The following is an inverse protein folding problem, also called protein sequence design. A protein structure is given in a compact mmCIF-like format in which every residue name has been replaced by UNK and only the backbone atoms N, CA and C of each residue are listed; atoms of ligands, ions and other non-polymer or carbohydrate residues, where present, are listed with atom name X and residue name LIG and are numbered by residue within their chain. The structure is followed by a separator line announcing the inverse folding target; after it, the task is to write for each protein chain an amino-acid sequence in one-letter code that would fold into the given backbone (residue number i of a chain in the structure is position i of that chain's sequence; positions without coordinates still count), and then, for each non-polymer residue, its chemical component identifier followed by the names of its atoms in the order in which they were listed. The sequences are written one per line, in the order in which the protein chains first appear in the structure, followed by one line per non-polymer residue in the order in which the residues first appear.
data_IF_287776128878
#
_entry.id   IF_287776128878
#
_cell.length_a   1.000
_cell.length_b   1.000
_cell.length_c   1.000
_cell.angle_alpha   90.00
_cell.angle_beta   90.00
_cell.angle_gamma   90.00
#
_symmetry.space_group_name_H-M   'P 1'
#
loop_
_entity.id
_entity.type
_entity.pdbx_description
1 polymer ?
#
# COMPACT_ATOMS: atom_id res chain seq x y z
N UNK A 1 37.02 27.21 -19.53
CA UNK A 1 36.00 26.28 -18.49
C UNK A 1 35.10 25.55 -18.94
N UNK A 2 34.87 24.13 -18.98
CA UNK A 2 33.67 22.87 -19.80
C UNK A 2 32.79 23.22 -19.18
N UNK A 3 31.86 23.92 -19.17
CA UNK A 3 29.91 23.69 -18.18
C UNK A 3 30.45 22.53 -18.06
N UNK A 4 30.02 21.85 -16.97
CA UNK A 4 29.42 20.60 -16.65
C UNK A 4 27.97 20.74 -17.04
N UNK A 5 27.69 20.23 -18.31
CA UNK A 5 26.34 19.46 -18.41
C UNK A 5 25.75 18.61 -17.49
N UNK A 6 24.55 19.51 -16.61
CA UNK A 6 24.09 19.07 -16.17
C UNK A 6 23.04 17.74 -16.19
N UNK A 7 23.15 17.11 -15.88
CA UNK A 7 22.07 15.57 -16.35
C UNK A 7 20.46 15.87 -16.20
N UNK A 8 20.18 15.72 -17.73
CA UNK A 8 18.71 16.22 -17.34
C UNK A 8 17.31 14.89 -16.26
N UNK A 9 18.58 13.86 -15.74
CA UNK A 9 17.93 12.96 -15.04
C UNK A 9 18.82 12.57 -13.68
N UNK A 10 18.18 12.14 -12.80
CA UNK A 10 18.79 11.65 -11.61
C UNK A 10 19.64 10.73 -11.82
N UNK A 11 20.96 10.34 -11.45
CA UNK A 11 21.37 9.27 -11.74
C UNK A 11 21.19 7.77 -11.46
N UNK A 12 21.25 6.98 -11.34
CA UNK A 12 20.13 5.87 -11.54
C UNK A 12 20.85 5.31 -10.08
N UNK A 13 21.85 5.39 -9.79
CA UNK A 13 22.57 4.75 -8.32
C UNK A 13 21.54 5.78 -7.16
N UNK A 14 20.87 6.34 -7.37
CA UNK A 14 20.33 7.48 -6.30
C UNK A 14 18.79 6.89 -5.96
N UNK A 15 18.60 6.33 -7.74
CA UNK A 15 16.90 5.38 -7.57
C UNK A 15 16.45 4.22 -7.21
N UNK A 16 17.98 3.52 -7.15
CA UNK A 16 17.79 1.75 -7.03
C UNK A 16 18.16 1.45 -5.43
N UNK A 17 17.66 0.31 -5.61
CA UNK A 17 17.68 -0.36 -3.68
C UNK A 17 18.99 -0.22 -3.29
N UNK A 18 19.02 -0.37 -1.73
CA UNK A 18 20.40 -0.32 -1.11
C UNK A 18 21.18 -1.90 -1.85
N UNK A 19 22.53 -1.89 -2.29
CA UNK A 19 23.11 -2.92 -2.18
C UNK A 19 23.59 -3.81 -1.23
N UNK A 20 23.46 -4.29 -0.14
CA UNK A 20 22.90 -4.58 0.85
C UNK A 20 22.31 -4.39 2.35
N UNK A 21 22.10 -4.10 3.16
CA UNK A 21 21.11 -4.19 3.84
C UNK A 21 19.83 -3.72 3.30
N UNK A 22 18.85 -3.86 3.70
CA UNK A 22 17.19 -3.72 3.12
C UNK A 22 16.74 -2.93 3.93
N UNK A 23 16.46 -1.96 4.12
CA UNK A 23 15.44 -1.16 5.30
C UNK A 23 13.91 -1.93 4.67
N UNK A 24 13.64 -1.64 3.67
CA UNK A 24 12.14 -2.03 3.04
C UNK A 24 12.21 -3.71 3.25
N UNK A 25 12.52 -4.55 3.21
CA UNK A 25 12.70 -6.11 3.23
C UNK A 25 12.60 -5.67 5.73
N UNK A 26 13.27 -5.28 5.99
CA UNK A 26 13.17 -5.43 7.54
C UNK A 26 11.97 -4.69 7.66
N UNK A 27 11.40 -3.59 7.49
CA UNK A 27 10.08 -2.81 7.75
C UNK A 27 8.82 -3.78 7.53
N UNK A 28 8.96 -4.53 5.95
CA UNK A 28 8.08 -5.36 5.73
C UNK A 28 8.27 -6.65 6.81
N UNK A 29 8.85 -7.48 7.15
CA UNK A 29 8.82 -8.44 8.06
C UNK A 29 8.51 -8.23 9.30
N UNK A 30 9.17 -6.74 9.75
CA UNK A 30 8.85 -6.30 10.98
C UNK A 30 6.77 -6.27 11.33
N UNK A 31 6.41 -5.62 10.16
CA UNK A 31 5.31 -4.75 9.80
C UNK A 31 4.23 -6.41 9.74
N UNK A 32 4.63 -7.44 9.45
CA UNK A 32 4.05 -8.93 9.19
C UNK A 32 4.18 -9.20 11.16
N UNK A 33 5.15 -9.15 11.33
CA UNK A 33 5.44 -9.66 12.50
C UNK A 33 4.66 -8.80 13.78
N UNK A 34 4.42 -7.75 13.46
CA UNK A 34 3.45 -6.90 14.41
C UNK A 34 2.13 -7.11 13.86
N UNK A 35 1.67 -7.63 12.87
CA UNK A 35 0.40 -8.00 12.71
C UNK A 35 0.07 -9.18 13.39
N UNK A 36 1.25 -10.35 12.82
CA UNK A 36 0.98 -11.40 13.45
C UNK A 36 0.58 -11.52 14.99
N UNK A 37 1.84 -10.69 15.58
CA UNK A 37 1.41 -11.02 16.98
C UNK A 37 0.30 -9.78 17.60
N UNK A 38 -0.45 -9.19 16.85
CA UNK A 38 -1.43 -8.09 17.55
C UNK A 38 -2.58 -9.25 17.43
N UNK A 39 -2.59 -10.04 16.26
CA UNK A 39 -3.75 -11.02 16.27
C UNK A 39 -3.81 -12.05 16.90
N UNK A 40 -2.11 -12.71 17.30
CA UNK A 40 -2.39 -13.65 18.25
C UNK A 40 -2.60 -13.16 19.87
N UNK A 41 -2.12 -11.94 20.20
CA UNK A 41 -2.27 -11.33 21.31
C UNK A 41 -3.56 -10.84 21.71
N UNK A 42 -4.31 -10.91 20.45
CA UNK A 42 -5.91 -10.62 20.92
C UNK A 42 -6.29 -12.00 20.78
N UNK A 43 -6.06 -13.05 20.35
CA UNK A 43 -6.90 -14.17 20.48
C UNK A 43 -6.66 -15.27 21.66
N UNK A 44 -5.30 -14.85 22.21
CA UNK A 44 -4.74 -16.06 22.66
C UNK A 44 -4.28 -15.28 24.08
N UNK A 45 -4.49 -14.08 24.13
CA UNK A 45 -3.35 -13.37 25.36
C UNK A 45 -4.77 -12.39 25.94
N UNK A 46 -5.96 -11.99 25.34
CA UNK A 46 -6.89 -11.30 25.77
C UNK A 46 -5.99 -10.00 25.79
N UNK A 47 -5.22 -9.42 24.91
CA UNK A 47 -4.76 -7.85 24.88
C UNK A 47 -5.65 -6.92 24.48
N UNK A 48 -5.77 -5.76 25.16
CA UNK A 48 -6.73 -4.80 25.04
C UNK A 48 -6.67 -4.40 23.38
N UNK A 49 -7.44 -4.02 23.06
CA UNK A 49 -7.90 -3.14 21.81
C UNK A 49 -6.97 -2.31 21.58
N UNK A 50 -6.43 -1.03 22.06
CA UNK A 50 -6.10 0.24 22.03
C UNK A 50 -4.51 -0.41 21.60
N UNK A 51 -4.31 -1.68 22.60
CA UNK A 51 -2.58 -2.16 21.82
C UNK A 51 -2.42 -2.72 20.67
N UNK A 52 -3.90 -3.45 20.19
CA UNK A 52 -3.81 -4.26 19.08
C UNK A 52 -3.71 -3.04 17.79
N UNK A 53 -4.57 -1.83 18.24
CA UNK A 53 -4.91 -0.86 17.26
C UNK A 53 -3.54 -0.15 16.82
N UNK A 54 -2.91 0.45 18.52
CA UNK A 54 -1.39 0.68 18.06
C UNK A 54 -0.86 0.54 17.17
N UNK A 55 -0.63 -1.02 17.44
CA UNK A 55 0.22 -1.92 16.37
C UNK A 55 0.37 -2.14 15.08
N UNK A 56 -0.97 -2.35 14.48
CA UNK A 56 -1.56 -2.28 13.46
C UNK A 56 -1.61 -0.98 12.84
N UNK A 57 -1.76 0.22 13.49
CA UNK A 57 -1.80 1.50 12.74
C UNK A 57 0.07 1.56 12.36
N UNK A 58 0.79 0.93 13.40
CA UNK A 58 2.49 1.28 13.24
C UNK A 58 2.59 0.34 12.18
N UNK A 59 2.28 -0.98 12.06
CA UNK A 59 2.55 -1.91 10.88
C UNK A 59 1.68 -1.48 9.76
N UNK A 60 0.32 -0.79 9.59
CA UNK A 60 0.35 -0.32 8.33
C UNK A 60 1.28 1.05 7.54
N UNK A 61 1.27 1.58 8.70
CA UNK A 61 2.48 2.88 8.03
C UNK A 61 3.64 2.14 7.85
N UNK A 62 4.45 1.68 8.16
CA UNK A 62 5.36 0.60 7.74
C UNK A 62 5.42 0.33 6.38
N UNK A 63 4.16 -0.72 6.50
CA UNK A 63 4.21 -1.08 4.67
C UNK A 63 3.93 -0.14 3.37
N UNK A 64 2.84 0.93 3.91
CA UNK A 64 2.57 2.29 3.25
C UNK A 64 3.92 2.78 2.74
N UNK A 65 5.23 2.72 3.22
CA UNK A 65 6.73 3.22 2.82
C UNK A 65 6.84 1.81 1.90
N UNK A 66 6.64 1.01 2.42
CA UNK A 66 7.62 -0.46 1.73
C UNK A 66 6.42 -0.76 0.37
N UNK A 67 5.11 -0.16 0.01
CA UNK A 67 4.28 -0.57 -1.08
C UNK A 67 4.79 0.49 -1.98
N UNK A 68 4.96 1.96 -1.29
CA UNK A 68 5.45 2.98 -2.41
C UNK A 68 6.24 3.07 -2.53
N UNK A 69 7.82 2.40 -2.12
CA UNK A 69 9.26 2.19 -2.93
C UNK A 69 9.01 0.47 -3.85
N UNK A 70 8.20 -0.05 -3.72
CA UNK A 70 8.50 -1.42 -4.57
C UNK A 70 7.61 -0.70 -5.85
N UNK A 71 6.24 0.30 -5.40
CA UNK A 71 6.16 1.58 -7.02
C UNK A 71 6.74 1.33 -7.94
N UNK A 72 8.06 2.00 -7.39
CA UNK A 72 9.17 2.39 -7.81
C UNK A 72 10.06 1.91 -8.41
N UNK A 73 9.65 0.13 -8.25
CA UNK A 73 10.91 -1.03 -8.22
C UNK A 73 12.21 -0.66 -7.43
N UNK A 74 12.06 0.14 -6.48
CA UNK A 74 13.13 0.39 -5.63
C UNK A 74 13.43 -0.15 -4.00
N UNK A 75 12.15 -0.85 -3.86
CA UNK A 75 11.78 -1.89 -2.78
C UNK A 75 13.17 -2.81 -2.31
N UNK A 76 13.38 -3.59 -3.59
CA UNK A 76 14.05 -4.63 -3.51
C UNK A 76 15.05 -4.92 -4.86
N UNK A 77 16.30 -5.19 -4.89
CA UNK A 77 17.15 -5.07 -6.46
C UNK A 77 16.58 -6.39 -6.99
N UNK A 78 16.34 -7.60 -6.64
CA UNK A 78 15.81 -8.31 -7.04
C UNK A 78 14.11 -8.07 -7.30
N UNK A 79 13.70 -8.21 -9.07
CA UNK A 79 12.51 -7.75 -9.48
C UNK A 79 11.24 -8.80 -9.06
N UNK A 80 11.21 -9.88 -8.07
CA UNK A 80 10.78 -10.91 -7.40
C UNK A 80 10.07 -10.28 -6.19
N UNK A 81 11.27 -10.32 -5.79
CA UNK A 81 11.14 -9.86 -4.27
C UNK A 81 10.64 -8.54 -3.68
N UNK A 82 11.32 -7.63 -4.95
CA UNK A 82 10.07 -6.24 -4.80
C UNK A 82 8.53 -6.18 -5.29
N UNK A 83 8.45 -7.30 -6.02
CA UNK A 83 6.86 -7.54 -6.84
C UNK A 83 6.67 -8.16 -5.12
N UNK A 84 6.71 -9.14 -4.91
CA UNK A 84 6.39 -9.98 -3.72
C UNK A 84 6.13 -8.69 -2.19
N UNK A 85 7.29 -7.67 -2.10
CA UNK A 85 7.12 -6.76 -1.30
C UNK A 85 5.64 -6.19 -1.49
N UNK A 86 5.67 -5.73 -3.03
CA UNK A 86 4.79 -4.70 -3.09
C UNK A 86 3.11 -5.54 -3.12
N UNK A 87 3.21 -6.70 -3.32
CA UNK A 87 1.85 -7.33 -2.84
C UNK A 87 1.66 -7.66 -1.62
N UNK A 88 2.58 -7.97 -1.34
CA UNK A 88 2.50 -8.43 0.73
C UNK A 88 1.85 -7.16 1.14
N UNK A 89 2.80 -5.48 0.59
CA UNK A 89 2.14 -4.70 1.91
C UNK A 89 0.26 -4.27 0.92
N UNK A 90 0.40 -4.10 -0.23
CA UNK A 90 -0.61 -3.78 -0.42
C UNK A 90 -2.08 -4.70 -0.09
N UNK A 91 -1.50 -6.35 -0.02
CA UNK A 91 -2.61 -6.76 0.85
C UNK A 91 -3.17 -6.19 2.02
N UNK A 92 -2.08 -6.06 2.83
CA UNK A 92 -2.34 -5.47 4.23
C UNK A 92 -3.07 -4.34 4.28
N UNK A 93 -2.46 -3.63 3.51
CA UNK A 93 -3.35 -2.46 3.39
C UNK A 93 -4.42 -2.43 2.82
N UNK A 94 -4.96 -3.52 2.32
CA UNK A 94 -6.47 -3.92 1.58
C UNK A 94 -6.64 -3.20 -0.11
N UNK A 95 -5.41 -3.13 -0.70
CA UNK A 95 -5.03 -2.44 -1.83
C UNK A 95 -4.68 -3.66 -2.54
N UNK A 96 -4.87 -2.94 -3.90
CA UNK A 96 -4.57 -4.02 -5.01
C UNK A 96 -3.10 -3.48 -5.45
N UNK A 97 -1.92 -4.15 -5.40
CA UNK A 97 -0.41 -3.83 -5.55
C UNK A 97 -0.98 -3.16 -7.33
N UNK A 98 -1.06 -3.88 -8.36
CA UNK A 98 -1.10 -2.75 -10.11
C UNK A 98 -1.71 -1.71 -9.80
N UNK A 99 -2.80 -1.49 -9.00
CA UNK A 99 -3.68 -0.48 -9.21
C UNK A 99 -2.63 0.70 -8.32
N UNK A 100 -2.72 0.30 -7.48
CA UNK A 100 -1.93 1.17 -6.39
C UNK A 100 -0.62 1.70 -7.31
N UNK A 101 0.09 1.20 -7.97
CA UNK A 101 1.18 1.22 -8.47
C UNK A 101 1.25 2.64 -9.86
N UNK A 102 -0.05 1.78 -10.53
CA UNK A 102 -0.31 2.87 -12.05
C UNK A 102 -1.34 4.34 -11.01
N UNK A 103 -1.71 4.01 -10.52
CA UNK A 103 -2.56 5.63 -10.29
C UNK A 103 -1.35 6.50 -9.39
N UNK A 104 -0.75 5.68 -8.74
CA UNK A 104 0.83 6.35 -7.61
C UNK A 104 1.69 7.13 -8.85
N UNK A 105 2.16 6.30 -9.90
CA UNK A 105 2.54 7.37 -10.88
C UNK A 105 2.17 8.29 -11.73
N UNK A 106 0.64 8.40 -11.73
CA UNK A 106 -0.37 9.35 -11.97
C UNK A 106 -0.15 10.62 -11.25
N UNK A 107 -0.21 10.12 -9.51
CA UNK A 107 -0.10 11.29 -8.91
C UNK A 107 1.43 11.83 -8.98
N UNK A 108 2.45 11.33 -9.28
CA UNK A 108 3.99 11.40 -9.59
C UNK A 108 4.11 12.86 -10.46
N UNK A 109 2.76 12.25 -11.74
CA UNK A 109 3.16 12.79 -12.91
C UNK A 109 2.67 14.44 -13.10
N UNK A 110 1.39 14.39 -12.29
CA UNK A 110 0.59 15.43 -12.03
C UNK A 110 0.06 16.06 -10.71
N UNK A 111 1.28 16.14 -10.13
CA UNK A 111 1.08 16.42 -8.53
C UNK A 111 0.37 17.80 -8.04
N UNK A 112 -0.39 17.49 -7.65
CA UNK A 112 -1.31 18.43 -7.08
C UNK A 112 -2.19 19.17 -8.00
N UNK A 113 -2.43 18.54 -9.79
CA UNK A 113 -3.36 18.86 -10.59
C UNK A 113 -4.50 18.64 -10.46
N UNK A 114 -5.88 19.36 -10.33
CA UNK A 114 -7.26 19.26 -9.61
C UNK A 114 -8.13 18.13 -10.53
N UNK A 115 -7.63 17.59 -11.60
CA UNK A 115 -8.04 16.87 -12.66
C UNK A 115 -7.37 15.45 -13.06
N UNK A 116 -6.14 15.23 -12.52
CA UNK A 116 -5.29 14.20 -13.34
C UNK A 116 -4.43 13.77 -12.37
N UNK A 117 -4.43 14.73 -11.09
CA UNK A 117 -3.96 13.88 -9.49
C UNK A 117 -4.99 13.29 -8.75
N UNK A 118 -5.04 12.16 -8.80
CA UNK A 118 -5.96 10.93 -8.31
C UNK A 118 -5.91 11.68 -6.35
N UNK A 119 -4.79 11.99 -5.90
CA UNK A 119 -4.76 12.29 -4.30
C UNK A 119 -5.30 13.79 -4.15
N UNK A 120 -5.17 14.41 -5.30
CA UNK A 120 -6.03 15.78 -5.26
C UNK A 120 -7.60 15.25 -4.74
N UNK A 121 -8.45 14.66 -4.99
CA UNK A 121 -9.48 14.06 -4.41
C UNK A 121 -9.72 13.32 -3.05
N UNK A 122 -8.32 12.83 -3.03
CA UNK A 122 -8.36 11.95 -1.93
C UNK A 122 -8.18 12.70 -0.48
N UNK A 123 -7.49 14.14 -0.73
CA UNK A 123 -6.88 15.25 0.15
C UNK A 123 -7.90 16.41 -0.11
N UNK A 124 -8.81 16.41 -0.92
CA UNK A 124 -9.77 17.79 -0.60
C UNK A 124 -11.58 16.96 -0.67
N UNK A 125 -12.05 15.70 -1.08
CA UNK A 125 -12.98 15.88 -1.88
C UNK A 125 -14.37 15.19 0.05
N UNK A 126 -14.01 15.43 1.10
CA UNK A 126 -14.76 15.42 2.22
C UNK A 126 -13.82 15.36 3.41
N UNK A 127 -14.57 15.19 5.08
CA UNK A 127 -13.42 15.39 5.36
C UNK A 127 -12.64 14.22 5.81
N UNK A 128 -11.72 14.92 6.71
CA UNK A 128 -10.34 13.96 6.85
C UNK A 128 -10.51 12.81 7.04
N UNK A 129 -11.25 12.44 8.48
CA UNK A 129 -11.84 11.25 9.24
C UNK A 129 -12.31 9.92 7.99
N UNK A 130 -12.73 10.63 6.69
CA UNK A 130 -12.90 9.46 5.78
C UNK A 130 -11.84 8.86 4.71
N UNK A 131 -10.67 9.85 5.20
CA UNK A 131 -9.73 9.97 3.89
C UNK A 131 -9.15 8.03 3.43
N UNK A 132 -8.84 7.34 4.92
CA UNK A 132 -9.28 5.83 4.05
C UNK A 132 -9.94 5.18 3.50
N UNK A 133 -11.32 5.47 3.55
CA UNK A 133 -12.34 5.28 2.46
C UNK A 133 -12.36 6.42 1.19
N UNK A 134 -11.88 7.25 1.28
CA UNK A 134 -11.93 8.31 -0.11
C UNK A 134 -10.15 7.14 -1.22
N UNK A 135 -9.36 6.88 -0.01
CA UNK A 135 -8.38 5.94 -1.03
C UNK A 135 -9.09 5.28 -1.87
N UNK A 136 -10.62 4.43 -1.94
CA UNK A 136 -11.07 3.95 -2.85
C UNK A 136 -11.31 4.04 -4.25
N UNK A 137 -11.18 6.06 -3.94
CA UNK A 137 -10.99 6.83 -5.32
C UNK A 137 -9.91 6.37 -6.45
N UNK A 138 -8.85 5.71 -5.96
CA UNK A 138 -7.83 5.35 -6.86
C UNK A 138 -8.19 4.37 -7.46
N UNK A 139 -9.39 3.20 -7.21
CA UNK A 139 -9.67 2.42 -7.90
C UNK A 139 -10.96 3.04 -9.43
N UNK A 140 -11.34 3.55 -8.80
CA UNK A 140 -12.12 4.25 -9.87
C UNK A 140 -11.75 5.17 -11.00
N UNK A 141 -10.71 5.76 -10.77
CA UNK A 141 -10.11 6.73 -11.10
C UNK A 141 -8.89 5.68 -12.08
N UNK A 142 -8.21 4.79 -11.47
CA UNK A 142 -8.00 3.48 -12.89
C UNK A 142 -8.75 3.12 -13.32
N UNK A 143 -10.13 2.56 -13.31
CA UNK A 143 -11.15 2.24 -14.39
C UNK A 143 -11.29 3.53 -15.34
N UNK A 144 -11.31 4.56 -14.84
CA UNK A 144 -11.72 5.78 -15.47
C UNK A 144 -10.98 6.04 -16.42
N UNK A 145 -9.75 6.19 -16.37
CA UNK A 145 -8.13 6.21 -17.00
C UNK A 145 -7.47 5.36 -17.85
N UNK A 146 -8.26 3.79 -17.75
CA UNK A 146 -7.98 2.82 -18.54
C UNK A 146 -6.54 2.22 -17.97
N UNK A 147 -5.89 2.27 -16.90
CA UNK A 147 -4.39 2.29 -16.82
C UNK A 147 -4.05 1.44 -16.73
N UNK A 148 -4.73 0.09 -16.83
CA UNK A 148 -4.42 -1.43 -16.77
C UNK A 148 -3.50 -2.31 -17.93
N UNK A 149 -3.08 -2.66 -17.83
CA UNK A 149 -2.03 -3.68 -18.85
C UNK A 149 -2.08 -5.06 -18.41
N UNK A 150 -1.94 -5.70 -19.44
CA UNK A 150 -1.98 -7.70 -18.93
C UNK A 150 -3.26 -7.90 -18.28
N UNK A 151 -2.65 -8.95 -17.42
CA UNK A 151 -3.63 -9.60 -16.49
C UNK A 151 -3.91 -8.76 -15.48
N UNK A 152 -3.39 -7.29 -15.21
CA UNK A 152 -3.48 -6.59 -14.02
C UNK A 152 -4.96 -6.32 -13.32
N UNK A 153 -6.35 -6.51 -14.43
CA UNK A 153 -7.54 -6.82 -14.00
C UNK A 153 -8.04 -8.19 -13.11
N UNK A 154 -7.35 -9.31 -13.43
CA UNK A 154 -7.30 -10.59 -12.89
C UNK A 154 -6.77 -10.30 -11.74
N UNK A 155 -5.78 -10.00 -11.31
CA UNK A 155 -4.97 -9.66 -10.09
C UNK A 155 -5.80 -8.87 -9.64
N UNK A 156 -6.45 -7.55 -9.82
CA UNK A 156 -7.82 -6.70 -8.63
C UNK A 156 -9.11 -7.58 -8.63
N UNK A 157 -9.24 -8.29 -9.46
CA UNK A 157 -10.34 -9.22 -8.99
C UNK A 157 -10.08 -10.20 -8.03
N UNK A 158 -9.20 -11.06 -8.17
CA UNK A 158 -8.60 -11.98 -7.32
C UNK A 158 -8.32 -11.17 -5.62
N UNK A 159 -7.40 -9.91 -5.82
CA UNK A 159 -7.49 -9.47 -4.32
C UNK A 159 -8.94 -8.74 -3.76
N UNK A 160 -9.53 -8.31 -4.70
CA UNK A 160 -11.08 -7.76 -4.39
C UNK A 160 -11.56 -9.04 -3.71
N UNK A 161 -11.79 -9.63 -4.52
CA UNK A 161 -12.41 -11.80 -3.76
C UNK A 161 -12.18 -12.04 -2.64
N UNK A 162 -10.90 -11.92 -2.25
CA UNK A 162 -10.01 -11.79 -1.53
C UNK A 162 -10.52 -11.28 0.11
N UNK A 163 -10.15 -9.98 -0.45
CA UNK A 163 -10.53 -9.04 0.98
C UNK A 163 -12.08 -9.33 1.03
N UNK A 164 -13.17 -9.45 -0.41
CA UNK A 164 -14.70 -9.49 0.38
C UNK A 164 -14.89 -10.66 0.72
N UNK A 165 -14.06 -11.95 0.60
CA UNK A 165 -14.48 -12.99 1.26
C UNK A 165 -13.76 -13.10 2.78
N UNK A 166 -12.95 -12.20 3.22
CA UNK A 166 -12.26 -11.93 4.69
C UNK A 166 -13.43 -11.64 5.38
N UNK A 167 -14.08 -10.34 4.69
CA UNK A 167 -15.27 -9.41 5.35
C UNK A 167 -17.10 -10.35 5.46
N UNK A 168 -16.82 -10.83 4.12
CA UNK A 168 -17.54 -11.67 4.87
C UNK A 168 -17.83 -13.46 5.55
N UNK A 169 -16.71 -13.74 5.90
CA UNK A 169 -16.70 -14.53 6.90
C UNK A 169 -16.53 -14.00 7.99
N UNK A 170 -15.86 -12.72 8.07
CA UNK A 170 -15.90 -11.99 9.60
C UNK A 170 -17.64 -12.01 10.08
N UNK A 171 -18.60 -11.25 8.76
CA UNK A 171 -19.65 -11.59 9.21
C UNK A 171 -20.49 -12.44 9.50
N UNK A 172 -19.92 -13.77 8.86
CA UNK A 172 -20.94 -14.97 9.18
C UNK A 172 -20.55 -15.32 10.37
N UNK A 173 -19.24 -15.45 10.89
CA UNK A 173 -18.59 -16.02 12.46
C UNK A 173 -18.44 -14.91 13.38
N UNK A 174 -19.12 -13.78 12.94
CA UNK A 174 -19.33 -12.38 14.05
C UNK A 174 -18.34 -11.83 14.72
N UNK A 175 -16.62 -11.93 13.90
CA UNK A 175 -16.00 -11.52 14.03
C UNK A 175 -15.75 -10.03 13.36
N UNK A 176 -16.74 -9.26 12.77
CA UNK A 176 -16.47 -8.10 11.91
C UNK A 176 -16.25 -6.72 12.91
N UNK A 177 -15.99 -6.71 14.06
CA UNK A 177 -15.56 -5.68 15.16
C UNK A 177 -14.56 -6.03 15.46
N UNK A 178 -13.62 -6.97 15.15
CA UNK A 178 -12.31 -7.44 15.07
C UNK A 178 -11.77 -6.33 14.16
N UNK A 179 -12.41 -6.82 12.82
CA UNK A 179 -11.83 -6.13 11.89
C UNK A 179 -11.82 -4.20 11.81
N UNK A 180 -13.11 -3.93 12.10
CA UNK A 180 -13.53 -2.22 12.17
C UNK A 180 -13.01 -1.75 13.36
N UNK A 181 -12.27 -2.63 14.41
CA UNK A 181 -11.64 -1.64 15.55
C UNK A 181 -10.79 -1.56 15.77
N UNK A 182 -10.00 -2.62 14.91
CA UNK A 182 -8.42 -2.82 14.87
C UNK A 182 -7.36 -2.60 13.88
N UNK A 183 -8.09 -2.70 12.65
CA UNK A 183 -7.51 -2.48 11.19
C UNK A 183 -7.73 -1.25 10.69
N UNK A 184 -8.99 0.10 11.02
CA UNK A 184 -9.91 0.82 10.28
C UNK A 184 -9.52 1.89 11.16
#
# INVERSE_FOLDING_TARGET
MSEATKPLTVPKEFLGPTGGFNPNLLMFLVAVGMVVLSTCGYWRWNWQDWCCFGLNVVALHMVGTVIHDASHHAAHANRVLNAILGHGSALMLGFTFPVFTRVHLQHHAHVNDPENDPDHFVSTGGPLWLINARFFYHEVYFFQRRLWRKYELLEWFLSRAFLASIVLLACQYGFIGYILVRFV
#
